data_IF_103852213766
#
_entry.id   IF_103852213766
#
_cell.length_a   1.000
_cell.length_b   1.000
_cell.length_c   1.000
_cell.angle_alpha   90.00
_cell.angle_beta   90.00
_cell.angle_gamma   90.00
#
_symmetry.space_group_name_H-M   'P 1'
#
loop_
_entity.id
_entity.type
_entity.pdbx_description
1 polymer ?
#
# COMPACT_ATOMS: atom_id res chain seq x y z
N UNK A 1 -21.22 14.12 -4.19
CA UNK A 1 -20.04 14.48 -4.55
C UNK A 1 -19.16 13.69 -4.26
N UNK A 2 -18.30 12.54 -4.64
CA UNK A 2 -16.84 11.90 -3.45
C UNK A 2 -15.92 12.47 -3.96
N UNK A 3 -15.61 13.21 -2.33
CA UNK A 3 -14.17 13.23 -2.57
C UNK A 3 -13.50 12.73 -2.70
N UNK A 4 -12.16 13.11 -3.38
CA UNK A 4 -10.66 12.06 -3.64
C UNK A 4 -10.38 11.50 -2.70
N UNK A 5 -10.31 9.92 -2.67
CA UNK A 5 -9.39 9.49 -1.90
C UNK A 5 -7.92 9.46 -1.96
N UNK A 6 -7.42 10.07 -1.10
CA UNK A 6 -6.02 10.07 -1.15
C UNK A 6 -5.42 8.53 -0.62
N UNK A 7 -4.89 7.76 -1.60
CA UNK A 7 -4.54 6.84 -0.70
C UNK A 7 -3.10 7.20 -0.14
N UNK A 8 -3.35 6.64 0.97
CA UNK A 8 -1.88 6.96 1.56
C UNK A 8 -1.17 5.81 1.69
N UNK A 9 -0.48 5.27 0.96
CA UNK A 9 0.47 4.44 0.52
C UNK A 9 1.71 4.02 1.32
N UNK A 10 1.42 3.01 2.43
CA UNK A 10 2.54 2.88 4.07
C UNK A 10 2.83 1.31 3.35
N UNK A 11 4.35 2.20 2.53
CA UNK A 11 5.37 0.96 2.72
C UNK A 11 5.81 0.58 3.88
N UNK A 12 5.49 -0.59 4.13
CA UNK A 12 6.69 -1.21 5.46
C UNK A 12 8.20 -1.25 4.77
N UNK A 13 9.45 -0.59 4.77
CA UNK A 13 10.46 -0.53 4.04
C UNK A 13 10.85 -1.27 5.64
N UNK A 14 10.82 -2.22 5.77
CA UNK A 14 11.24 -2.61 6.99
C UNK A 14 12.93 -3.39 5.95
N UNK A 15 13.86 -2.53 5.94
CA UNK A 15 15.16 -3.03 5.12
C UNK A 15 15.64 -4.01 5.70
N UNK A 16 15.56 -5.60 4.39
CA UNK A 16 16.32 -6.14 4.89
C UNK A 16 17.66 -5.52 4.65
N UNK A 17 18.25 -5.12 5.60
CA UNK A 17 20.02 -4.91 5.82
C UNK A 17 20.71 -5.86 6.70
N UNK A 18 20.20 -7.25 6.71
CA UNK A 18 20.71 -8.80 7.22
C UNK A 18 20.48 -9.15 5.87
N UNK A 19 21.62 -9.61 5.42
CA UNK A 19 21.64 -10.86 4.48
C UNK A 19 21.47 -12.14 5.50
N UNK A 20 20.27 -12.52 6.29
CA UNK A 20 20.17 -13.64 6.88
C UNK A 20 19.70 -14.28 5.29
N UNK A 21 20.11 -15.51 5.10
CA UNK A 21 20.01 -16.93 4.13
C UNK A 21 18.16 -17.03 4.83
N UNK A 22 17.67 -16.30 4.29
CA UNK A 22 16.34 -16.51 4.58
C UNK A 22 15.68 -17.95 3.78
N UNK A 23 15.12 -18.79 4.40
CA UNK A 23 15.21 -19.89 3.97
C UNK A 23 13.57 -20.14 3.57
N UNK A 24 13.01 -19.48 2.52
CA UNK A 24 12.17 -19.52 1.90
C UNK A 24 12.05 -21.29 1.68
N UNK A 25 10.69 -21.67 2.70
CA UNK A 25 10.25 -23.28 3.17
C UNK A 25 8.92 -22.26 1.90
N UNK A 26 8.75 -23.08 1.46
CA UNK A 26 6.88 -23.29 0.37
C UNK A 26 6.92 -24.02 1.07
N UNK A 27 5.92 -24.56 1.77
CA UNK A 27 4.74 -25.78 2.77
C UNK A 27 3.33 -25.67 2.18
N UNK A 28 3.34 -27.50 1.24
CA UNK A 28 2.15 -27.48 0.74
C UNK A 28 1.26 -28.12 1.77
N UNK A 29 0.05 -27.94 2.31
CA UNK A 29 -1.29 -28.23 3.05
C UNK A 29 -2.77 -28.40 2.05
N UNK A 30 -3.12 -29.23 2.59
CA UNK A 30 -4.37 -29.64 2.01
C UNK A 30 -5.37 -28.16 1.75
N UNK A 31 -4.93 -27.18 2.49
CA UNK A 31 -6.09 -26.21 2.32
C UNK A 31 -5.30 -25.80 1.10
N UNK A 32 -4.13 -25.13 1.01
CA UNK A 32 -3.20 -24.11 0.41
C UNK A 32 -2.43 -23.76 0.39
N UNK A 33 -1.15 -23.25 0.29
CA UNK A 33 0.39 -23.29 0.15
C UNK A 33 0.80 -21.95 0.74
N UNK A 34 1.56 -22.18 2.07
CA UNK A 34 2.53 -20.95 2.64
C UNK A 34 3.81 -20.43 2.16
N UNK A 35 3.74 -19.20 2.12
CA UNK A 35 5.62 -19.02 1.60
C UNK A 35 5.99 -17.95 2.44
N UNK A 36 6.76 -18.30 3.94
CA UNK A 36 7.34 -17.10 3.87
C UNK A 36 8.13 -17.76 5.10
N UNK A 37 8.41 -17.38 6.19
CA UNK A 37 9.44 -17.53 7.45
C UNK A 37 8.32 -18.10 8.88
N UNK A 38 8.63 -19.41 9.31
CA UNK A 38 8.78 -20.07 10.63
C UNK A 38 9.60 -20.28 11.46
N UNK A 39 8.62 -20.07 12.97
CA UNK A 39 9.30 -20.20 14.32
C UNK A 39 10.26 -21.53 14.60
N UNK A 40 11.13 -21.87 15.47
CA UNK A 40 11.17 -23.25 16.04
C UNK A 40 10.44 -24.77 16.20
N UNK A 41 8.98 -24.02 15.80
CA UNK A 41 8.08 -25.08 16.01
C UNK A 41 7.11 -25.33 14.92
N UNK A 42 7.83 -24.47 13.71
CA UNK A 42 7.17 -24.02 12.37
C UNK A 42 5.79 -23.83 11.97
N UNK A 43 5.69 -22.51 13.15
CA UNK A 43 4.45 -21.82 12.74
C UNK A 43 4.90 -20.91 11.95
N UNK A 44 3.90 -20.53 11.15
CA UNK A 44 4.17 -19.14 10.48
C UNK A 44 4.66 -17.58 11.74
N UNK A 45 5.93 -17.13 11.28
CA UNK A 45 5.96 -16.02 11.68
C UNK A 45 6.65 -15.70 10.71
N UNK A 46 6.41 -13.64 11.43
CA UNK A 46 7.00 -12.85 10.45
C UNK A 46 6.03 -12.83 9.08
N UNK A 47 6.49 -11.96 8.29
CA UNK A 47 6.01 -12.02 7.30
C UNK A 47 5.65 -12.71 5.99
N UNK A 48 4.47 -13.46 5.45
CA UNK A 48 4.44 -14.30 4.88
C UNK A 48 3.58 -13.95 3.76
N UNK A 49 3.32 -15.06 2.90
CA UNK A 49 1.77 -15.14 2.04
C UNK A 49 1.18 -16.37 2.21
N UNK A 50 0.03 -16.70 1.98
CA UNK A 50 -0.84 -17.48 1.67
C UNK A 50 -1.59 -17.65 0.64
N UNK A 51 -1.62 -18.66 0.12
CA UNK A 51 -2.56 -19.04 -1.22
C UNK A 51 -3.50 -20.38 -1.05
N UNK A 52 -4.62 -19.99 -0.63
CA UNK A 52 -5.51 -21.54 -0.72
C UNK A 52 -6.13 -21.33 -1.93
N UNK A 53 -6.16 -23.20 -2.10
CA UNK A 53 -6.98 -23.94 -2.97
C UNK A 53 -8.21 -23.55 -3.70
N UNK A 54 -9.04 -22.34 -2.56
CA UNK A 54 -10.13 -21.99 -2.39
C UNK A 54 -10.26 -20.87 -3.62
N UNK A 55 -9.22 -20.36 -3.59
CA UNK A 55 -8.53 -18.90 -4.14
C UNK A 55 -8.68 -17.32 -2.95
N UNK A 56 -8.68 -18.22 -1.73
CA UNK A 56 -8.46 -16.76 -1.03
C UNK A 56 -6.96 -16.69 -1.00
N UNK A 57 -6.88 -15.72 -0.77
CA UNK A 57 -4.84 -15.13 -0.58
C UNK A 57 -4.48 -14.22 0.49
N UNK A 58 -3.66 -14.18 1.50
CA UNK A 58 -3.40 -13.26 2.36
C UNK A 58 -1.30 -13.03 2.28
N UNK A 59 -1.09 -11.53 2.37
CA UNK A 59 0.26 -11.74 2.24
C UNK A 59 0.23 -10.43 3.11
N UNK A 60 1.23 -10.64 4.32
CA UNK A 60 1.25 -10.07 5.36
C UNK A 60 2.21 -10.75 6.83
N UNK A 61 1.83 -9.70 8.11
CA UNK A 61 2.17 -10.31 8.80
C UNK A 61 1.66 -11.65 9.99
N UNK A 62 2.61 -12.56 10.02
CA UNK A 62 2.65 -13.79 10.86
C UNK A 62 2.92 -14.53 12.39
N UNK A 63 2.59 -14.42 13.28
CA UNK A 63 2.85 -14.48 14.71
C UNK A 63 2.15 -15.78 14.95
N UNK A 64 2.60 -17.27 15.37
CA UNK A 64 2.26 -18.13 16.20
C UNK A 64 1.44 -19.06 15.38
N UNK A 65 1.47 -19.04 13.78
CA UNK A 65 0.70 -19.89 12.61
C UNK A 65 -0.34 -19.40 12.23
N UNK A 66 -0.41 -17.84 13.65
CA UNK A 66 -2.05 -16.79 12.82
C UNK A 66 -1.48 -15.73 12.09
N UNK A 67 -2.55 -14.99 11.64
CA UNK A 67 -2.57 -13.86 10.81
C UNK A 67 -2.40 -12.66 12.20
N UNK A 68 -1.37 -11.51 12.24
CA UNK A 68 -1.25 -10.71 13.32
C UNK A 68 -0.28 -9.53 12.90
N UNK A 69 -0.79 -8.50 12.79
CA UNK A 69 -0.10 -7.31 12.45
C UNK A 69 -0.94 -6.71 10.86
N UNK A 70 0.22 -6.10 10.41
CA UNK A 70 -0.36 -5.87 8.99
C UNK A 70 -0.56 -6.87 7.74
N UNK A 71 -1.49 -6.98 7.15
CA UNK A 71 -1.88 -7.65 5.95
C UNK A 71 -2.85 -7.17 5.08
N UNK A 72 -2.82 -7.89 3.66
CA UNK A 72 -4.00 -7.99 2.87
C UNK A 72 -4.19 -9.12 2.61
N UNK A 73 -5.62 -9.25 2.16
CA UNK A 73 -6.44 -10.56 2.17
C UNK A 73 -7.13 -10.48 0.98
N UNK A 74 -7.43 -11.49 0.23
CA UNK A 74 -8.46 -11.51 -0.69
C UNK A 74 -9.26 -13.30 -0.33
N UNK A 75 -10.45 -13.15 -0.38
CA UNK A 75 -11.25 -14.04 -0.31
C UNK A 75 -12.51 -14.15 -1.31
N UNK A 76 -13.00 -15.33 -1.41
CA UNK A 76 -13.66 -15.59 -2.60
C UNK A 76 -15.69 -14.21 -2.03
N UNK A 77 -15.61 -13.89 -2.69
CA UNK A 77 -16.76 -13.18 -2.25
C UNK A 77 -17.46 -12.59 -1.29
N UNK A 78 -15.87 -11.79 -0.60
CA UNK A 78 -15.65 -11.09 0.53
C UNK A 78 -15.08 -10.31 -0.08
N UNK A 79 -15.05 -8.44 0.09
CA UNK A 79 -14.53 -7.33 0.37
C UNK A 79 -12.81 -7.72 0.62
N UNK A 80 -12.28 -7.02 -0.57
CA UNK A 80 -10.87 -6.78 -0.08
C UNK A 80 -10.47 -6.48 1.16
N UNK A 81 -9.49 -6.74 2.46
CA UNK A 81 -9.46 -6.49 3.67
C UNK A 81 -7.62 -5.58 3.72
N UNK A 82 -7.51 -4.99 3.85
CA UNK A 82 -6.08 -4.31 4.01
C UNK A 82 -6.17 -3.46 5.55
N UNK A 83 -5.54 -3.91 6.18
CA UNK A 83 -5.16 -3.32 7.40
C UNK A 83 -4.51 -4.28 8.93
N UNK A 84 -5.00 -4.17 9.71
CA UNK A 84 -4.81 -4.89 10.89
C UNK A 84 -5.38 -6.14 11.39
N UNK A 85 -4.35 -6.77 11.87
CA UNK A 85 -5.08 -8.74 12.02
C UNK A 85 -4.80 -8.50 13.18
N UNK A 86 -5.17 -9.94 13.80
CA UNK A 86 -4.86 -10.30 15.59
C UNK A 86 -5.43 -11.47 15.78
N UNK A 87 -4.44 -12.36 15.52
CA UNK A 87 -5.25 -13.58 15.88
C UNK A 87 -6.27 -14.26 14.87
N UNK A 88 -6.08 -14.01 13.36
CA UNK A 88 -6.23 -14.48 12.38
C UNK A 88 -7.93 -13.50 12.52
N UNK A 89 -8.30 -12.47 13.08
CA UNK A 89 -9.33 -11.55 12.87
C UNK A 89 -8.81 -10.18 12.00
N UNK A 90 -9.43 -10.00 11.51
CA UNK A 90 -9.65 -8.38 10.43
C UNK A 90 -10.03 -8.06 11.60
N UNK A 91 -8.89 -6.46 11.73
CA UNK A 91 -9.53 -5.52 12.96
C UNK A 91 -9.66 -4.31 12.32
N UNK A 92 -10.01 -4.05 10.94
CA UNK A 92 -10.31 -3.36 10.47
C UNK A 92 -8.82 -2.31 9.78
N UNK A 93 -9.09 -1.51 9.17
CA UNK A 93 -8.02 -0.14 8.58
C UNK A 93 -7.54 0.51 9.66
N UNK A 94 -6.59 0.31 10.73
CA UNK A 94 -5.78 1.02 11.42
C UNK A 94 -4.61 1.66 11.05
N UNK A 95 -4.67 2.85 10.80
CA UNK A 95 -3.53 3.57 10.48
C UNK A 95 -2.81 4.23 11.90
N UNK A 96 -1.97 3.51 12.01
CA UNK A 96 -0.88 3.97 13.12
C UNK A 96 -0.23 5.07 12.52
N UNK A 97 0.35 6.19 12.60
CA UNK A 97 0.79 7.02 12.53
C UNK A 97 2.12 7.42 13.24
N UNK A 98 3.31 7.01 12.99
CA UNK A 98 4.31 7.44 13.87
C UNK A 98 5.62 7.92 13.54
N UNK A 99 6.60 8.13 13.93
CA UNK A 99 7.49 8.87 13.72
C UNK A 99 8.91 8.13 12.68
N UNK A 100 8.45 6.56 12.87
CA UNK A 100 9.32 5.73 12.79
C UNK A 100 8.90 5.14 11.68
N UNK A 101 8.06 5.64 10.75
CA UNK A 101 7.54 4.65 9.46
C UNK A 101 7.91 5.89 8.59
N UNK A 102 8.17 5.07 7.39
CA UNK A 102 8.17 5.87 6.50
C UNK A 102 7.38 6.39 5.34
N UNK A 103 7.17 7.64 5.20
CA UNK A 103 5.74 8.07 4.49
C UNK A 103 6.07 8.24 3.35
N UNK A 104 5.05 8.11 2.36
CA UNK A 104 4.76 8.39 0.83
C UNK A 104 3.46 9.04 0.54
N UNK A 105 3.60 9.52 -0.62
CA UNK A 105 2.15 10.18 -0.97
C UNK A 105 1.70 9.61 -2.51
N UNK A 106 0.44 9.20 -3.36
CA UNK A 106 0.76 9.27 -4.33
C UNK A 106 -0.50 10.40 -4.84
N UNK A 107 0.18 10.38 -6.21
CA UNK A 107 -0.14 11.71 -7.23
C UNK A 107 -0.76 11.39 -8.27
N UNK A 108 -1.49 12.22 -9.11
CA UNK A 108 -2.00 11.88 -10.12
C UNK A 108 -2.11 13.51 -10.77
N UNK A 109 -3.33 13.57 -12.06
CA UNK A 109 -3.25 14.88 -12.81
C UNK A 109 -4.63 15.56 -11.70
N UNK A 110 -5.05 14.97 -11.01
CA UNK A 110 -5.90 15.79 -9.53
C UNK A 110 -5.40 16.53 -8.73
N UNK A 111 -3.94 16.32 -8.13
CA UNK A 111 -3.43 17.16 -7.56
C UNK A 111 -3.11 18.63 -8.49
N UNK A 112 -3.10 18.96 -9.80
CA UNK A 112 -2.85 19.78 -10.82
C UNK A 112 -4.57 20.65 -11.11
N UNK A 113 -5.36 19.95 -11.18
CA UNK A 113 -6.81 20.03 -11.63
C UNK A 113 -7.79 19.89 -10.35
N UNK A 114 -8.81 20.63 -10.07
CA UNK A 114 -10.21 20.43 -9.49
C UNK A 114 -11.17 21.40 -10.19
N UNK A 115 -11.98 21.05 -10.53
CA UNK A 115 -13.23 21.48 -11.67
C UNK A 115 -11.97 22.53 -12.73
N UNK A 116 -12.34 23.50 -12.74
CA UNK A 116 -12.06 24.61 -13.43
C UNK A 116 -10.39 25.15 -13.16
N UNK A 117 -10.32 25.61 -11.88
CA UNK A 117 -9.23 25.51 -10.68
C UNK A 117 -7.65 24.93 -11.31
N UNK A 118 -6.60 25.34 -11.30
CA UNK A 118 -5.33 24.60 -11.70
C UNK A 118 -4.37 25.15 -10.23
N UNK A 119 -3.56 24.21 -10.16
CA UNK A 119 -3.09 23.96 -8.90
C UNK A 119 -1.42 23.45 -8.98
N UNK A 120 -0.41 24.15 -8.30
CA UNK A 120 0.84 23.87 -8.55
C UNK A 120 0.98 22.91 -7.71
N UNK A 121 1.94 22.14 -7.29
CA UNK A 121 2.82 21.35 -5.72
C UNK A 121 3.43 22.37 -5.49
N UNK A 122 3.46 22.35 -4.27
CA UNK A 122 5.41 23.30 -3.38
C UNK A 122 5.53 21.95 -2.73
N UNK A 123 6.39 21.34 -3.78
CA UNK A 123 7.35 20.34 -3.92
C UNK A 123 8.01 20.68 -1.50
N UNK A 124 8.91 21.63 -1.95
CA UNK A 124 9.55 21.97 -0.40
C UNK A 124 8.54 22.02 0.62
N UNK A 125 7.31 22.08 0.31
CA UNK A 125 6.63 22.21 1.28
C UNK A 125 5.63 20.69 1.79
N UNK A 126 5.97 19.43 1.07
CA UNK A 126 4.99 18.32 0.94
C UNK A 126 5.22 18.04 2.72
N UNK A 127 4.47 16.94 3.22
CA UNK A 127 4.37 16.96 4.50
C UNK A 127 2.85 16.19 4.90
N UNK A 128 3.14 15.32 5.39
CA UNK A 128 1.82 14.70 5.95
C UNK A 128 1.70 15.84 7.88
N UNK A 129 0.56 16.41 7.43
CA UNK A 129 -0.09 17.64 8.67
C UNK A 129 -1.09 17.33 8.95
N UNK A 130 -2.31 15.77 8.28
CA UNK A 130 -3.28 15.61 8.97
C UNK A 130 -3.49 14.20 8.71
N UNK A 131 -3.91 13.36 9.52
CA UNK A 131 -4.13 11.79 9.60
C UNK A 131 -5.70 11.28 9.19
N UNK A 132 -6.04 12.63 8.32
CA UNK A 132 -7.63 12.26 7.74
C UNK A 132 -8.78 11.48 8.30
N UNK A 133 -9.68 10.92 7.60
CA UNK A 133 -10.33 10.01 7.92
C UNK A 133 -11.05 8.71 7.12
N UNK A 134 -10.09 7.91 7.93
CA UNK A 134 -9.64 6.89 6.98
C UNK A 134 -10.81 5.58 7.43
N UNK A 135 -11.34 5.87 8.32
CA UNK A 135 -12.65 5.54 8.73
C UNK A 135 -14.19 6.42 9.35
N UNK A 136 -15.18 5.64 10.04
CA UNK A 136 -15.97 6.80 10.44
C UNK A 136 -15.64 7.17 11.29
N UNK A 137 -14.06 7.18 11.94
CA UNK A 137 -13.42 7.85 13.55
C UNK A 137 -12.76 8.27 12.54
N UNK A 138 -12.56 10.33 13.15
CA UNK A 138 -11.93 10.88 12.80
C UNK A 138 -10.31 10.55 13.98
N UNK A 139 -9.55 10.29 13.51
CA UNK A 139 -7.89 10.41 13.99
C UNK A 139 -7.42 11.69 14.30
N UNK A 140 -8.13 12.11 15.64
CA UNK A 140 -7.71 13.63 15.93
C UNK A 140 -5.62 13.59 16.29
N UNK A 141 -4.83 15.19 15.81
CA UNK A 141 -3.82 15.08 15.92
C UNK A 141 -3.57 15.70 15.16
N UNK A 142 -2.64 16.74 15.30
CA UNK A 142 -1.59 17.81 14.72
C UNK A 142 -0.56 16.84 14.43
N UNK A 143 0.37 16.51 12.96
CA UNK A 143 1.31 15.87 13.22
C UNK A 143 2.14 16.63 12.07
N UNK A 144 3.52 16.01 11.93
CA UNK A 144 4.11 16.98 11.03
C UNK A 144 5.43 15.58 9.90
N UNK A 145 4.80 14.68 9.69
CA UNK A 145 5.83 13.74 8.84
C UNK A 145 6.59 14.12 7.69
N UNK A 146 7.76 14.26 7.43
CA UNK A 146 8.83 14.11 6.27
C UNK A 146 7.86 13.53 4.93
N UNK A 147 7.80 13.34 3.99
CA UNK A 147 7.44 12.55 2.75
C UNK A 147 8.62 12.51 2.44
N UNK A 148 9.01 10.99 1.87
CA UNK A 148 10.25 10.27 1.66
C UNK A 148 10.11 9.94 0.02
N UNK A 149 8.89 9.42 -0.30
CA UNK A 149 8.84 8.97 -1.88
C UNK A 149 7.17 9.44 -2.07
N UNK A 150 7.32 9.61 -3.65
CA UNK A 150 6.06 9.75 -3.88
C UNK A 150 5.90 8.23 -5.45
N UNK A 151 4.46 8.09 -5.04
CA UNK A 151 4.24 7.26 -6.44
C UNK A 151 3.20 8.45 -7.85
N UNK A 152 3.42 8.15 -8.78
CA UNK A 152 2.83 9.29 -9.68
C UNK A 152 2.17 8.87 -10.73
N UNK A 153 0.90 8.46 -10.86
CA UNK A 153 0.27 7.86 -11.82
C UNK A 153 0.52 7.96 -13.26
N UNK A 154 1.10 7.48 -13.95
CA UNK A 154 1.33 7.81 -15.51
C UNK A 154 0.51 7.39 -16.54
N UNK A 155 -0.43 6.34 -15.90
CA UNK A 155 -1.75 5.95 -16.76
C UNK A 155 -3.32 5.16 -16.23
N UNK A 156 -3.84 5.48 -17.01
CA UNK A 156 -5.21 4.88 -16.58
C UNK A 156 -6.11 3.75 -17.72
N UNK A 157 -6.47 2.90 -17.24
CA UNK A 157 -7.26 1.75 -18.18
C UNK A 157 -6.81 1.87 -19.60
N UNK A 158 -7.02 1.71 -20.65
CA UNK A 158 -6.81 1.30 -21.93
C UNK A 158 -5.93 2.77 -22.81
N UNK A 159 -6.47 3.83 -22.64
CA UNK A 159 -5.65 4.97 -23.04
C UNK A 159 -5.50 6.59 -22.67
N UNK A 160 -5.75 6.61 -20.67
CA UNK A 160 -5.76 7.75 -20.37
C UNK A 160 -4.43 7.91 -19.96
N UNK A 161 -3.40 9.08 -20.43
CA UNK A 161 -2.19 9.42 -20.26
C UNK A 161 -2.46 10.00 -18.96
N UNK A 162 -1.44 10.19 -17.94
CA UNK A 162 -1.23 12.01 -17.23
C UNK A 162 -0.51 12.63 -17.72
N UNK A 163 -0.96 14.18 -17.93
CA UNK A 163 -0.30 14.94 -18.80
C UNK A 163 0.81 15.97 -17.97
N UNK A 164 0.67 15.52 -16.81
CA UNK A 164 1.45 16.12 -15.90
C UNK A 164 2.48 15.03 -15.07
N UNK A 165 2.81 13.54 -15.86
CA UNK A 165 3.54 12.51 -15.53
C UNK A 165 4.97 13.18 -15.61
N UNK A 166 5.76 13.37 -16.67
CA UNK A 166 7.12 13.91 -16.26
C UNK A 166 7.35 15.08 -16.46
N UNK A 167 6.46 15.60 -16.17
CA UNK A 167 6.88 16.93 -15.28
C UNK A 167 6.99 16.47 -13.61
N UNK A 168 5.82 16.28 -13.20
CA UNK A 168 5.68 15.75 -12.12
C UNK A 168 7.01 14.71 -11.20
N UNK A 169 7.42 13.67 -12.47
CA UNK A 169 8.56 12.98 -11.90
C UNK A 169 10.28 13.58 -11.85
N UNK A 170 10.29 14.40 -12.88
CA UNK A 170 11.17 15.35 -12.71
C UNK A 170 11.49 16.39 -11.58
N UNK A 171 10.02 16.93 -11.30
CA UNK A 171 10.26 18.25 -10.02
C UNK A 171 10.08 16.89 -8.58
N UNK A 172 10.44 16.08 -8.71
CA UNK A 172 9.70 15.46 -7.23
C UNK A 172 11.49 14.78 -7.37
N UNK A 173 11.75 14.14 -7.97
CA UNK A 173 13.28 13.94 -7.98
C UNK A 173 14.27 14.70 -7.92
N UNK A 174 13.95 16.14 -8.49
CA UNK A 174 15.10 17.22 -8.46
C UNK A 174 14.89 17.83 -6.86
N UNK A 175 13.58 17.55 -5.90
CA UNK A 175 14.07 17.90 -4.57
C UNK A 175 14.29 16.69 -4.02
N UNK A 176 14.41 15.83 -4.15
CA UNK A 176 15.23 14.81 -3.45
C UNK A 176 14.34 13.24 -2.59
N UNK A 177 13.13 13.72 -3.54
CA UNK A 177 11.98 12.59 -3.46
C UNK A 177 12.91 11.26 -3.78
N UNK A 178 12.49 10.04 -3.57
CA UNK A 178 12.03 8.51 -4.12
C UNK A 178 10.84 8.45 -5.02
N UNK A 179 11.05 8.28 -6.06
CA UNK A 179 9.74 8.16 -7.00
C UNK A 179 9.79 6.79 -7.56
N UNK A 180 8.32 6.15 -7.30
CA UNK A 180 7.43 4.99 -8.31
C UNK A 180 6.67 6.02 -9.34
N UNK A 181 6.36 4.60 -9.91
CA UNK A 181 4.87 5.43 -11.08
C UNK A 181 4.15 4.11 -10.80
N UNK A 182 2.59 4.47 -11.49
CA UNK A 182 1.42 3.59 -11.03
C UNK A 182 0.83 3.87 -12.22
N UNK A 183 0.00 2.70 -12.35
CA UNK A 183 -0.84 2.34 -13.30
C UNK A 183 -1.99 1.94 -12.50
N UNK A 184 -3.45 3.03 -12.83
CA UNK A 184 -4.50 2.64 -12.19
C UNK A 184 -5.59 1.94 -13.43
N UNK A 185 -5.08 0.84 -12.80
CA UNK A 185 -6.64 -0.17 -13.55
C UNK A 185 -7.93 -0.23 -13.80
N UNK A 186 -8.18 -0.04 -14.84
CA UNK A 186 -10.21 0.02 -14.87
C UNK A 186 -10.77 -1.44 -14.77
N UNK A 187 -11.21 -1.71 -14.21
CA UNK A 187 -12.62 -2.61 -14.03
C UNK A 187 -13.32 -2.76 -15.07
N UNK A 188 -13.99 -1.88 -15.67
CA UNK A 188 -14.55 -1.67 -17.13
C UNK A 188 -13.55 -2.49 -18.41
N UNK A 189 -12.42 -3.08 -18.58
CA UNK A 189 -11.82 -3.25 -19.34
C UNK A 189 -10.83 -4.54 -18.67
N UNK A 190 -10.68 -5.73 -19.89
CA UNK A 190 -9.73 -6.85 -19.14
C UNK A 190 -8.53 -6.26 -19.21
N UNK A 191 -8.03 -6.99 -17.84
CA UNK A 191 -6.69 -6.72 -17.64
C UNK A 191 -5.59 -6.44 -18.63
N UNK A 192 -5.99 -7.98 -19.98
CA UNK A 192 -4.67 -7.98 -20.83
C UNK A 192 -5.11 -6.70 -21.55
N UNK A 193 -5.60 -6.15 -21.71
CA UNK A 193 -6.12 -4.70 -22.74
C UNK A 193 -5.45 -3.79 -22.27
N UNK A 194 -4.79 -3.92 -20.93
CA UNK A 194 -4.26 -1.87 -20.39
C UNK A 194 -2.68 -2.89 -19.67
N UNK A 195 -2.33 -3.92 -20.08
CA UNK A 195 -0.88 -3.94 -19.97
C UNK A 195 0.24 -3.29 -20.76
#
# INVERSE_FOLDING_TARGET
GIAPRTAIGIVNLQGATHRDTINYEQRHDSLGYFSGNYDSLYQAEGYGTWMGHDGSYYEGEWKNGERNGWGFSIAPKKPLRVGEWKKDRYKGERLVYTSQRIYGIDISKYQHIKGRKRYQINWKKLRITHLGNISRKTVAGNVNYPIRFIYIKSTEGKSIVNPYYKKDYSAARAHGYKVGTYHFISTRKPAVAQA
#
